data_IF_059552948274
#
_entry.id   IF_059552948274
#
_cell.length_a   1.000
_cell.length_b   1.000
_cell.length_c   1.000
_cell.angle_alpha   90.00
_cell.angle_beta   90.00
_cell.angle_gamma   90.00
#
_symmetry.space_group_name_H-M   'P 1'
#
loop_
_entity.id
_entity.type
_entity.pdbx_description
1 polymer ?
#
# COMPACT_ATOMS: atom_id res chain seq x y z
N UNK A 1 73.31 7.50 -12.50
CA UNK A 1 72.73 7.52 -11.45
C UNK A 1 71.27 7.90 -11.36
N UNK A 2 70.35 7.51 -10.61
CA UNK A 2 69.23 7.40 -10.63
C UNK A 2 67.76 8.03 -10.35
N UNK A 3 67.24 8.42 -10.52
CA UNK A 3 65.81 8.70 -9.98
C UNK A 3 64.22 8.37 -10.84
N UNK A 4 63.37 7.61 -9.88
CA UNK A 4 62.49 6.66 -9.95
C UNK A 4 61.63 7.56 -9.87
N UNK A 5 60.59 7.64 -11.00
CA UNK A 5 59.00 7.86 -10.80
C UNK A 5 58.09 6.63 -11.30
N UNK A 6 57.73 6.19 -9.78
CA UNK A 6 56.50 5.14 -9.82
C UNK A 6 55.06 6.27 -10.58
N UNK A 7 54.61 5.00 -11.54
CA UNK A 7 53.54 5.05 -11.93
C UNK A 7 52.06 4.46 -11.23
N UNK A 8 51.13 5.63 -10.26
CA UNK A 8 50.06 4.78 -9.48
C UNK A 8 49.45 3.87 -9.73
N UNK A 9 49.37 2.91 -8.74
CA UNK A 9 48.08 1.62 -8.59
C UNK A 9 46.88 2.37 -7.59
N UNK A 10 46.28 2.77 -8.28
CA UNK A 10 44.88 3.09 -7.27
C UNK A 10 44.84 1.72 -6.60
N UNK A 11 44.97 1.40 -5.54
CA UNK A 11 44.33 0.04 -5.17
C UNK A 11 42.74 0.46 -5.25
N UNK A 12 42.35 -0.71 -5.33
CA UNK A 12 41.03 -0.85 -5.44
C UNK A 12 40.14 -1.26 -3.73
N UNK A 13 39.48 -0.40 -2.93
CA UNK A 13 39.60 -0.54 -1.48
C UNK A 13 38.22 -1.68 -1.44
N UNK A 14 38.36 -2.67 -0.78
CA UNK A 14 37.43 -4.00 -0.71
C UNK A 14 36.09 -3.60 -0.08
N UNK A 15 35.30 -3.66 -0.82
CA UNK A 15 33.58 -2.62 0.24
C UNK A 15 33.62 -3.74 1.25
N UNK A 16 33.44 -1.94 2.53
CA UNK A 16 33.34 -2.38 3.82
C UNK A 16 31.81 -3.73 3.59
N UNK A 17 31.86 -4.80 4.06
CA UNK A 17 30.58 -5.79 4.06
C UNK A 17 30.07 -5.28 5.63
N UNK A 18 29.36 -4.95 6.03
CA UNK A 18 29.31 -5.21 7.89
C UNK A 18 28.77 -6.63 7.75
N UNK A 19 30.03 -7.34 8.28
CA UNK A 19 29.86 -8.65 9.46
C UNK A 19 28.09 -8.74 9.53
N UNK A 20 27.12 -9.43 9.49
CA UNK A 20 25.85 -9.56 10.01
C UNK A 20 26.35 -9.77 11.66
N UNK A 21 26.06 -9.04 12.39
CA UNK A 21 25.92 -9.41 13.73
C UNK A 21 25.21 -10.89 14.15
N UNK A 22 25.62 -11.36 14.88
CA UNK A 22 25.18 -13.27 15.07
C UNK A 22 23.94 -12.49 15.94
N UNK A 23 22.86 -11.93 15.97
CA UNK A 23 21.92 -11.98 17.10
C UNK A 23 21.39 -13.42 17.71
N UNK A 24 22.14 -13.86 18.40
CA UNK A 24 21.85 -14.77 19.42
C UNK A 24 21.03 -14.39 20.46
N UNK A 25 20.09 -13.30 20.30
CA UNK A 25 19.39 -12.87 21.17
C UNK A 25 17.86 -13.21 20.62
N UNK A 26 16.97 -13.88 21.07
CA UNK A 26 15.54 -13.71 20.38
C UNK A 26 14.89 -12.26 20.40
N UNK A 27 15.34 -11.24 19.88
CA UNK A 27 14.37 -9.82 20.26
C UNK A 27 12.92 -10.05 20.29
N UNK A 28 12.44 -10.37 21.30
CA UNK A 28 11.11 -10.21 21.31
C UNK A 28 10.62 -8.93 21.36
N UNK A 29 9.86 -8.47 20.02
CA UNK A 29 9.63 -7.28 19.87
C UNK A 29 8.27 -7.17 19.94
N UNK A 30 8.00 -6.35 20.72
CA UNK A 30 6.82 -5.51 21.56
C UNK A 30 5.57 -5.23 20.62
N UNK A 31 4.77 -6.43 20.33
CA UNK A 31 3.37 -6.45 19.20
C UNK A 31 2.50 -5.59 19.77
N UNK A 32 1.59 -4.52 18.66
CA UNK A 32 0.64 -4.19 19.34
C UNK A 32 -0.69 -4.79 18.96
N UNK A 33 -1.44 -5.23 19.89
CA UNK A 33 -2.55 -5.32 19.55
C UNK A 33 -3.62 -5.51 18.55
N UNK A 34 -3.73 -4.27 18.37
CA UNK A 34 -4.03 -4.14 17.13
C UNK A 34 -2.82 -3.54 15.49
N UNK A 35 -2.08 -3.92 15.79
CA UNK A 35 -1.00 -4.38 14.48
C UNK A 35 -1.63 -4.38 13.17
N UNK A 36 -1.38 -3.60 11.94
CA UNK A 36 -1.66 -3.73 10.53
C UNK A 36 -1.06 -5.02 10.35
N UNK A 37 -1.32 -6.05 9.37
CA UNK A 37 -0.87 -7.04 9.41
C UNK A 37 -1.77 -7.42 7.57
N UNK A 38 -0.60 -7.18 7.26
CA UNK A 38 -0.87 -7.59 5.35
C UNK A 38 -1.74 -8.61 4.96
N UNK A 39 -2.46 -8.76 4.23
CA UNK A 39 -3.08 -9.75 3.75
C UNK A 39 -2.95 -10.97 3.48
N UNK A 40 -1.44 -10.92 3.31
CA UNK A 40 -1.17 -12.16 2.85
C UNK A 40 -0.54 -12.96 4.40
N UNK A 41 -0.34 -12.04 5.08
CA UNK A 41 -0.15 -12.82 6.68
C UNK A 41 -1.35 -12.90 7.91
N UNK A 42 -2.71 -12.65 7.06
CA UNK A 42 -3.81 -12.58 8.06
C UNK A 42 -4.69 -13.81 7.35
N UNK A 43 -4.50 -14.91 7.97
CA UNK A 43 -4.71 -16.46 8.02
C UNK A 43 -6.33 -16.66 9.12
N UNK A 44 -7.28 -16.82 9.09
CA UNK A 44 -8.50 -16.93 9.67
C UNK A 44 -9.42 -16.24 10.54
N UNK A 45 -10.43 -16.05 8.99
CA UNK A 45 -11.79 -15.49 9.29
C UNK A 45 -12.74 -16.46 8.52
N UNK A 46 -13.31 -16.86 9.78
CA UNK A 46 -14.72 -18.23 8.90
C UNK A 46 -15.56 -17.50 7.63
N UNK A 47 -15.35 -16.40 7.71
CA UNK A 47 -15.87 -15.51 6.41
C UNK A 47 -14.92 -15.17 5.40
N UNK A 48 -13.52 -15.53 5.50
CA UNK A 48 -12.96 -15.60 4.33
C UNK A 48 -13.43 -16.95 3.41
N UNK A 49 -13.68 -17.81 3.67
CA UNK A 49 -13.81 -19.20 2.46
C UNK A 49 -14.98 -18.43 1.57
N UNK A 50 -15.91 -17.75 1.75
CA UNK A 50 -17.56 -17.40 0.80
C UNK A 50 -16.41 -16.34 -0.44
N UNK A 51 -16.53 -16.99 -1.59
CA UNK A 51 -15.93 -15.99 -2.84
C UNK A 51 -16.84 -14.78 -3.04
N UNK A 52 -17.70 -15.07 -2.59
CA UNK A 52 -18.51 -13.61 -2.19
C UNK A 52 -18.28 -12.18 -1.62
N UNK A 53 -18.19 -12.85 -0.40
CA UNK A 53 -17.01 -12.16 0.60
C UNK A 53 -16.19 -11.28 0.13
N UNK A 54 -14.97 -12.31 -0.35
CA UNK A 54 -13.78 -11.93 -0.99
C UNK A 54 -13.74 -10.92 -2.31
N UNK A 55 -14.29 -11.10 -2.80
CA UNK A 55 -14.86 -10.38 -3.68
C UNK A 55 -15.07 -8.85 -3.88
N UNK A 56 -16.17 -9.16 -2.72
CA UNK A 56 -16.75 -7.64 -1.96
C UNK A 56 -15.97 -6.62 -1.25
N UNK A 57 -14.50 -7.95 -0.42
CA UNK A 57 -13.56 -7.35 0.26
C UNK A 57 -12.42 -6.44 -1.29
N UNK A 58 -12.47 -7.60 -2.08
CA UNK A 58 -11.34 -6.53 -2.82
C UNK A 58 -12.13 -5.02 -3.95
N UNK A 59 -13.16 -5.45 -3.91
CA UNK A 59 -14.28 -3.92 -4.69
C UNK A 59 -13.77 -2.70 -3.65
N UNK A 60 -14.16 -2.98 -2.39
CA UNK A 60 -14.01 -2.05 -1.46
C UNK A 60 -12.13 -1.83 -1.21
N UNK A 61 -11.44 -2.61 -1.66
CA UNK A 61 -9.99 -2.11 -1.29
C UNK A 61 -10.01 -1.40 -2.34
N UNK A 62 -10.11 -1.63 -3.62
CA UNK A 62 -9.96 -1.26 -5.29
C UNK A 62 -10.74 0.23 -4.76
N UNK A 63 -11.77 0.65 -4.66
CA UNK A 63 -12.42 1.92 -4.17
C UNK A 63 -11.88 2.98 -3.64
N UNK A 64 -11.03 2.14 -2.32
CA UNK A 64 -10.86 2.85 -1.42
C UNK A 64 -8.90 3.08 -1.96
N UNK A 65 -8.27 2.67 -2.90
CA UNK A 65 -7.26 3.30 -3.90
C UNK A 65 -7.21 3.86 -4.77
N UNK A 66 -9.02 3.74 -5.15
CA UNK A 66 -9.00 5.20 -6.40
C UNK A 66 -9.47 6.60 -5.67
N UNK A 67 -10.22 6.07 -4.32
CA UNK A 67 -10.29 7.53 -3.63
C UNK A 67 -9.08 8.22 -2.77
N UNK A 68 -8.03 7.18 -2.70
CA UNK A 68 -6.95 7.79 -1.94
C UNK A 68 -6.15 8.59 -3.41
N UNK A 69 -6.47 8.05 -4.25
CA UNK A 69 -5.61 8.92 -5.63
C UNK A 69 -6.40 9.93 -6.02
N UNK A 70 -7.86 10.36 -5.61
CA UNK A 70 -8.76 10.95 -6.36
C UNK A 70 -7.91 12.68 -6.16
N UNK A 71 -7.56 13.03 -7.40
CA UNK A 71 -6.72 14.74 -7.59
C UNK A 71 -7.50 15.28 -8.35
N UNK A 72 -7.68 16.28 -9.13
CA UNK A 72 -8.20 17.20 -10.54
C UNK A 72 -7.64 16.18 -11.84
N UNK A 73 -6.54 15.70 -11.81
CA UNK A 73 -5.66 15.19 -12.74
C UNK A 73 -5.88 14.07 -12.95
N UNK A 74 -6.01 13.47 -12.06
CA UNK A 74 -6.68 11.02 -12.18
C UNK A 74 -8.07 11.55 -12.41
N UNK A 75 -9.01 12.32 -12.28
CA UNK A 75 -10.53 12.09 -11.82
C UNK A 75 -11.23 11.45 -12.85
N UNK A 76 -11.57 11.77 -14.04
CA UNK A 76 -11.47 11.22 -15.26
C UNK A 76 -11.17 9.66 -15.06
N UNK A 77 -9.62 9.17 -15.40
CA UNK A 77 -9.45 7.72 -15.76
C UNK A 77 -9.97 6.93 -14.09
N UNK A 78 -9.73 7.54 -12.78
CA UNK A 78 -10.08 6.94 -11.78
C UNK A 78 -12.24 6.82 -11.67
N UNK A 79 -12.77 7.73 -12.28
CA UNK A 79 -14.76 7.48 -12.38
C UNK A 79 -14.60 6.38 -13.29
N UNK A 80 -13.51 6.10 -14.28
CA UNK A 80 -13.99 5.07 -15.41
C UNK A 80 -13.54 4.01 -14.64
N UNK A 81 -12.52 3.58 -14.05
CA UNK A 81 -11.91 2.73 -12.90
C UNK A 81 -13.44 2.37 -11.74
N UNK A 82 -14.15 3.41 -11.73
CA UNK A 82 -14.97 2.82 -10.26
C UNK A 82 -16.64 2.39 -11.46
N UNK A 83 -16.63 2.74 -12.65
CA UNK A 83 -17.97 2.22 -13.34
C UNK A 83 -17.80 0.94 -14.15
N UNK A 84 -16.28 0.66 -13.96
CA UNK A 84 -15.86 -0.77 -14.34
C UNK A 84 -15.89 -2.07 -13.60
N UNK A 85 -16.18 -1.42 -12.38
CA UNK A 85 -16.32 -2.81 -10.77
C UNK A 85 -17.47 -2.68 -11.15
N UNK A 86 -17.80 -4.27 -10.55
CA UNK A 86 -18.85 -4.83 -10.65
C UNK A 86 -19.72 -4.73 -9.26
N UNK A 87 -20.47 -3.50 -9.48
CA UNK A 87 -21.59 -3.05 -8.36
C UNK A 87 -22.93 -3.35 -8.49
N UNK A 88 -22.96 -4.93 -8.17
CA UNK A 88 -23.96 -5.72 -8.67
C UNK A 88 -24.64 -5.68 -7.43
N UNK A 89 -24.60 -5.26 -6.57
CA UNK A 89 -25.59 -5.96 -5.17
C UNK A 89 -25.65 -4.80 -4.34
N UNK A 90 -27.14 -4.17 -3.42
CA UNK A 90 -27.07 -3.02 -3.18
C UNK A 90 -26.51 -2.61 -1.70
N UNK A 91 -25.64 -3.87 -1.16
CA UNK A 91 -24.87 -3.97 0.29
C UNK A 91 -23.41 -3.17 -0.68
N UNK A 92 -23.25 -3.65 -1.41
CA UNK A 92 -21.82 -2.95 -2.33
C UNK A 92 -22.34 -1.54 -2.74
N UNK A 93 -23.19 -1.59 -3.37
CA UNK A 93 -23.54 -0.61 -3.63
C UNK A 93 -23.27 0.85 -2.10
N UNK A 94 -24.33 0.34 -1.44
CA UNK A 94 -24.05 1.03 0.03
C UNK A 94 -23.13 1.37 0.69
N UNK A 95 -22.15 0.70 0.44
CA UNK A 95 -20.61 0.61 1.24
C UNK A 95 -19.39 1.30 -0.09
N UNK A 96 -20.12 1.70 -0.91
CA UNK A 96 -19.29 2.33 -1.84
C UNK A 96 -19.24 3.86 -1.68
N UNK A 97 -20.93 4.19 -1.49
CA UNK A 97 -21.61 5.78 -1.01
C UNK A 97 -20.68 5.89 0.03
N UNK A 98 -20.98 4.91 0.79
CA UNK A 98 -20.23 5.62 2.37
C UNK A 98 -19.30 5.91 2.43
N UNK A 99 -17.92 5.10 1.49
CA UNK A 99 -17.11 5.36 1.55
C UNK A 99 -16.56 6.79 0.61
N UNK A 100 -17.45 7.16 -0.30
CA UNK A 100 -17.02 8.59 -0.71
C UNK A 100 -17.53 9.52 0.01
N UNK A 101 -19.01 9.31 1.27
CA UNK A 101 -19.21 10.57 1.96
C UNK A 101 -18.30 10.52 2.85
N UNK A 102 -17.69 9.64 3.69
CA UNK A 102 -16.35 9.85 4.55
C UNK A 102 -15.27 10.66 4.61
N UNK A 103 -15.25 10.31 3.50
CA UNK A 103 -13.92 10.45 2.19
C UNK A 103 -14.12 12.57 2.17
N UNK A 104 -15.15 12.22 1.57
CA UNK A 104 -15.61 14.15 1.94
C UNK A 104 -15.40 15.09 2.61
N UNK A 105 -15.98 14.00 3.58
CA UNK A 105 -15.75 14.60 5.48
C UNK A 105 -14.88 14.70 5.43
N UNK A 106 -13.42 13.93 5.53
CA UNK A 106 -11.97 13.59 5.77
C UNK A 106 -11.68 14.92 5.00
N UNK A 107 -11.55 15.05 4.03
CA UNK A 107 -11.14 15.93 3.06
C UNK A 107 -11.90 16.87 2.18
N UNK A 108 -12.05 17.97 2.77
CA UNK A 108 -13.43 18.91 2.38
C UNK A 108 -12.85 19.75 1.28
N UNK A 109 -11.57 19.69 1.00
CA UNK A 109 -10.78 20.31 -0.23
C UNK A 109 -11.05 19.64 -1.34
N UNK A 110 -11.28 18.35 -1.73
CA UNK A 110 -11.69 17.89 -2.27
C UNK A 110 -13.30 17.21 -2.55
N UNK A 111 -14.47 17.87 -1.67
CA UNK A 111 -15.59 17.91 -1.79
C UNK A 111 -16.03 17.92 -3.33
N UNK A 112 -15.74 19.02 -3.76
CA UNK A 112 -16.48 19.54 -5.07
C UNK A 112 -16.07 18.41 -6.23
N UNK A 113 -14.70 17.84 -5.87
CA UNK A 113 -14.14 16.39 -6.66
C UNK A 113 -15.03 15.02 -6.28
N UNK A 114 -15.37 15.05 -5.10
CA UNK A 114 -16.65 13.96 -5.10
C UNK A 114 -17.75 14.24 -5.53
N UNK A 115 -18.08 15.49 -5.64
CA UNK A 115 -19.53 15.37 -5.99
C UNK A 115 -20.47 15.70 -7.38
N UNK A 116 -18.74 16.36 -8.48
CA UNK A 116 -18.58 16.27 -10.10
C UNK A 116 -18.90 14.35 -10.52
#
# INVERSE_FOLDING_TARGET
>A
GPRRSGQGQRGKEPRKIIASVSLTEDVQLNKAEKAWKPSVKRSGRADEDDPDFLKTQDLFKRVRSVLNKLTPQMFQPLMKQVTELTIDTEDRLKGVIDLIFEKAISEPNFSVAYAN
#
